data_IF_914404144511
#
_entry.id   IF_914404144511
#
_cell.length_a   1.000
_cell.length_b   1.000
_cell.length_c   1.000
_cell.angle_alpha   90.00
_cell.angle_beta   90.00
_cell.angle_gamma   90.00
#
_symmetry.space_group_name_H-M   'P 1'
#
loop_
_entity.id
_entity.type
_entity.pdbx_description
1 polymer ?
#
# COMPACT_ATOMS: atom_id res chain seq x y z
N UNK A 1 -12.36 5.00 -14.27
CA UNK A 1 -13.57 5.88 -13.00
C UNK A 1 -14.94 5.31 -12.74
N UNK A 2 -15.14 4.07 -13.18
CA UNK A 2 -16.93 3.18 -12.57
C UNK A 2 -16.28 3.19 -11.13
N UNK A 3 -14.98 2.67 -10.58
CA UNK A 3 -14.59 2.34 -9.20
C UNK A 3 -15.00 3.72 -8.23
N UNK A 4 -14.47 4.76 -8.44
CA UNK A 4 -14.72 6.02 -8.28
C UNK A 4 -16.27 6.35 -7.62
N UNK A 5 -16.65 6.05 -8.98
CA UNK A 5 -18.28 6.76 -9.03
C UNK A 5 -18.72 6.00 -7.88
N UNK A 6 -18.80 4.24 -8.19
CA UNK A 6 -19.21 3.41 -7.02
C UNK A 6 -18.57 3.66 -5.71
N UNK A 7 -18.26 4.43 -5.32
CA UNK A 7 -17.75 4.59 -3.93
C UNK A 7 -18.05 5.79 -3.55
N UNK A 8 -18.55 6.98 -4.48
CA UNK A 8 -19.55 8.27 -4.05
C UNK A 8 -21.03 7.50 -4.08
N UNK A 9 -21.18 6.65 -4.66
CA UNK A 9 -22.70 5.99 -4.09
C UNK A 9 -22.88 5.54 -3.37
N UNK A 10 -21.62 4.72 -2.55
CA UNK A 10 -21.24 4.41 -1.40
C UNK A 10 -21.21 4.92 0.22
N UNK A 11 -21.15 6.66 -0.33
CA UNK A 11 -21.30 7.85 0.30
C UNK A 11 -19.56 7.46 1.13
N UNK A 12 -18.58 6.85 0.14
CA UNK A 12 -17.08 6.92 0.55
C UNK A 12 -16.66 7.99 -0.31
N UNK A 13 -15.90 9.49 0.30
CA UNK A 13 -15.47 10.31 -0.31
C UNK A 13 -14.04 10.77 -0.10
N UNK A 14 -13.21 9.46 0.48
CA UNK A 14 -11.93 9.60 0.31
C UNK A 14 -11.49 8.40 0.01
N UNK A 15 -10.60 7.91 -0.40
CA UNK A 15 -10.28 6.69 -1.27
C UNK A 15 -8.39 6.60 -2.00
N UNK A 16 -8.15 5.55 -0.85
CA UNK A 16 -6.86 5.50 -1.25
C UNK A 16 -6.61 3.84 -1.76
N UNK A 17 -6.16 3.75 -2.99
CA UNK A 17 -5.94 2.70 -3.57
C UNK A 17 -4.38 1.93 -3.93
N UNK A 18 -4.25 0.89 -3.48
CA UNK A 18 -3.01 0.27 -3.67
C UNK A 18 -2.04 0.13 -4.79
N UNK A 19 -1.36 0.21 -5.79
CA UNK A 19 -1.30 -0.03 -7.22
C UNK A 19 0.49 -0.04 -7.39
N UNK A 20 0.85 -0.94 -8.38
CA UNK A 20 1.77 -1.30 -9.15
C UNK A 20 1.80 -1.12 -9.76
N UNK A 21 2.83 -0.05 -10.86
CA UNK A 21 3.32 0.73 -11.20
C UNK A 21 3.35 -0.47 -12.76
N UNK A 22 3.52 -0.22 -13.85
CA UNK A 22 4.09 -0.89 -15.06
C UNK A 22 3.08 -2.10 -15.08
N UNK A 23 1.92 -2.03 -14.98
CA UNK A 23 1.07 -3.02 -15.54
C UNK A 23 0.21 -2.77 -16.44
N UNK A 24 -0.16 -1.33 -17.22
CA UNK A 24 -1.07 -1.03 -17.95
C UNK A 24 -0.03 -1.32 -19.78
N UNK A 25 -0.94 -1.10 -20.41
CA UNK A 25 -0.14 -1.75 -21.45
C UNK A 25 -0.83 -0.59 -22.67
N UNK A 26 -0.66 -0.20 -24.06
CA UNK A 26 -1.18 1.00 -24.61
C UNK A 26 -1.74 -0.06 -25.94
N UNK A 27 -1.95 0.74 -26.67
CA UNK A 27 -2.64 -0.27 -28.13
C UNK A 27 -1.20 -0.48 -28.79
N UNK A 28 0.05 -0.25 -28.48
CA UNK A 28 0.74 -0.68 -28.98
C UNK A 28 1.80 -1.62 -28.53
N UNK A 29 0.83 -2.22 -27.73
CA UNK A 29 1.13 -3.22 -26.45
C UNK A 29 2.91 -3.11 -25.59
N UNK A 30 3.19 -1.45 -25.54
CA UNK A 30 3.89 -1.41 -24.90
C UNK A 30 3.73 -0.69 -23.36
N UNK A 31 3.89 -1.03 -22.44
CA UNK A 31 4.03 -0.68 -20.90
C UNK A 31 3.87 0.67 -21.02
N UNK A 32 3.00 1.52 -20.20
CA UNK A 32 2.61 2.88 -20.10
C UNK A 32 3.88 3.23 -19.23
N UNK A 33 4.54 4.40 -19.57
CA UNK A 33 6.03 5.06 -18.81
C UNK A 33 4.97 5.74 -17.51
N UNK A 34 5.47 5.47 -16.31
CA UNK A 34 5.28 5.99 -15.57
C UNK A 34 4.56 7.14 -14.82
N UNK A 35 4.72 8.61 -15.57
CA UNK A 35 4.52 9.88 -15.91
C UNK A 35 2.93 9.96 -16.34
N UNK A 36 2.49 8.94 -17.54
CA UNK A 36 1.16 8.61 -18.20
C UNK A 36 0.55 8.18 -17.56
N UNK A 37 0.98 6.95 -16.48
CA UNK A 37 -0.09 6.51 -16.01
C UNK A 37 -0.51 7.06 -14.59
N UNK A 38 0.47 8.22 -14.42
CA UNK A 38 0.14 8.45 -12.76
C UNK A 38 -1.03 10.24 -13.45
N UNK A 39 -1.17 10.22 -14.37
CA UNK A 39 -1.54 11.37 -15.52
C UNK A 39 -3.07 10.91 -15.73
N UNK A 40 -3.12 9.43 -16.21
CA UNK A 40 -3.98 8.74 -16.47
C UNK A 40 -5.18 8.84 -14.92
N UNK A 41 -4.38 8.88 -13.76
CA UNK A 41 -5.11 8.63 -12.78
C UNK A 41 -5.74 10.25 -11.99
N UNK A 42 -4.64 11.08 -12.30
CA UNK A 42 -5.47 12.52 -12.15
C UNK A 42 -5.92 13.46 -12.99
N UNK A 43 -6.32 12.47 -14.63
CA UNK A 43 -7.22 13.11 -15.35
C UNK A 43 -8.61 12.41 -14.92
N UNK A 44 -8.79 11.06 -14.34
CA UNK A 44 -9.89 10.77 -13.68
C UNK A 44 -9.86 11.25 -12.72
N UNK A 45 -9.23 11.42 -11.54
CA UNK A 45 -9.73 12.49 -10.32
C UNK A 45 -10.53 14.12 -10.55
N UNK A 46 -9.71 14.33 -11.61
CA UNK A 46 -9.96 15.88 -12.10
C UNK A 46 -11.53 15.52 -12.77
N UNK A 47 -12.27 14.43 -13.33
CA UNK A 47 -13.35 13.90 -14.16
C UNK A 47 -14.55 14.16 -12.59
N UNK A 48 -13.71 13.53 -11.66
CA UNK A 48 -14.69 12.86 -10.93
C UNK A 48 -15.01 13.97 -9.93
N UNK A 49 -14.56 15.12 -9.91
CA UNK A 49 -13.90 16.43 -9.13
C UNK A 49 -15.05 17.58 -9.44
N UNK A 50 -14.97 17.40 -10.94
CA UNK A 50 -16.13 18.47 -11.63
C UNK A 50 -17.83 17.74 -11.47
N UNK A 51 -17.89 16.20 -11.02
CA UNK A 51 -18.88 16.09 -10.67
C UNK A 51 -19.30 16.15 -9.10
N UNK A 52 -18.55 15.47 -7.89
CA UNK A 52 -18.12 15.60 -6.76
C UNK A 52 -17.02 16.35 -6.23
N UNK A 53 -16.95 17.46 -5.99
CA UNK A 53 -15.31 18.88 -5.81
C UNK A 53 -15.08 18.14 -4.30
N UNK A 54 -15.65 17.47 -3.42
CA UNK A 54 -14.71 17.33 -2.39
C UNK A 54 -14.44 15.92 -2.15
N UNK A 55 -14.20 15.32 -3.29
CA UNK A 55 -13.85 13.77 -3.51
C UNK A 55 -12.25 14.21 -3.34
N UNK A 56 -11.22 12.98 -2.91
CA UNK A 56 -10.22 12.89 -2.73
C UNK A 56 -9.77 11.34 -2.46
N UNK A 57 -8.70 11.15 -3.73
CA UNK A 57 -8.00 10.06 -3.68
C UNK A 57 -6.48 9.93 -3.86
N UNK A 58 -6.20 8.89 -3.67
CA UNK A 58 -4.53 8.79 -3.42
C UNK A 58 -4.48 7.25 -3.87
N UNK A 59 -3.14 7.23 -4.01
CA UNK A 59 -2.74 5.75 -4.59
C UNK A 59 -1.29 6.05 -3.49
N UNK A 60 -0.98 4.36 -2.96
CA UNK A 60 -0.19 3.75 -2.13
C UNK A 60 0.55 2.87 -3.01
N UNK A 61 1.86 3.12 -3.38
CA UNK A 61 2.56 2.43 -4.28
C UNK A 61 2.97 0.79 -3.66
N UNK A 62 2.76 -0.19 -4.80
CA UNK A 62 3.26 -1.41 -3.90
C UNK A 62 4.68 -2.27 -4.70
N UNK A 63 4.75 -3.02 -4.14
CA UNK A 63 5.97 -3.81 -4.44
C UNK A 63 5.09 -5.39 -3.87
N UNK A 64 5.78 -6.06 -5.40
CA UNK A 64 5.53 -7.73 -5.41
C UNK A 64 6.53 -8.30 -4.23
N UNK A 65 6.46 -8.70 -2.82
CA UNK A 65 7.04 -9.59 -2.51
C UNK A 65 7.90 -11.10 -3.38
N UNK A 66 7.07 -11.79 -3.83
CA UNK A 66 7.38 -12.65 -4.50
C UNK A 66 8.29 -12.38 -5.75
N UNK A 67 8.65 -11.14 -6.08
CA UNK A 67 9.27 -11.27 -7.68
C UNK A 67 10.88 -10.44 -7.37
N UNK A 68 11.03 -10.02 -5.56
CA UNK A 68 12.47 -10.66 -4.94
C UNK A 68 12.80 -8.81 -5.21
N UNK A 69 14.10 -8.63 -5.07
CA UNK A 69 14.35 -6.96 -4.44
C UNK A 69 14.39 -6.13 -5.49
N UNK A 70 15.05 -6.79 -6.66
CA UNK A 70 15.23 -6.04 -7.99
C UNK A 70 13.74 -5.17 -8.54
N UNK A 71 12.67 -5.75 -7.99
CA UNK A 71 11.07 -5.14 -8.74
C UNK A 71 11.23 -4.34 -7.02
N UNK A 72 10.88 -4.41 -5.95
CA UNK A 72 10.74 -3.81 -4.91
C UNK A 72 11.70 -2.50 -5.30
N UNK A 73 12.96 -2.70 -5.33
CA UNK A 73 13.47 -0.94 -5.63
C UNK A 73 13.09 -0.71 -6.63
N UNK A 74 12.38 -0.83 -7.73
CA UNK A 74 11.66 -0.87 -8.79
C UNK A 74 10.69 0.41 -8.65
N UNK A 75 9.91 -0.17 -8.11
CA UNK A 75 8.11 0.08 -7.31
C UNK A 75 8.28 1.09 -6.65
N UNK A 76 9.83 1.01 -5.18
CA UNK A 76 10.16 2.07 -4.76
C UNK A 76 10.20 3.24 -5.26
N UNK A 77 11.58 3.09 -5.95
CA UNK A 77 12.05 4.28 -6.73
C UNK A 77 10.94 5.44 -7.56
N UNK A 78 9.54 4.13 -8.25
CA UNK A 78 8.39 4.69 -9.00
C UNK A 78 8.08 5.69 -8.06
N UNK A 79 7.74 5.04 -7.02
CA UNK A 79 7.05 5.89 -5.37
C UNK A 79 7.36 6.97 -5.15
N UNK A 80 9.09 6.95 -4.71
CA UNK A 80 9.75 8.16 -4.55
C UNK A 80 9.51 9.22 -5.56
N UNK A 81 9.78 8.82 -6.97
CA UNK A 81 9.57 9.88 -8.28
C UNK A 81 8.39 10.25 -8.55
N UNK A 82 7.29 9.88 -8.17
CA UNK A 82 5.66 10.35 -8.47
C UNK A 82 5.58 11.09 -6.84
N UNK A 83 5.73 10.38 -5.38
CA UNK A 83 5.94 11.53 -4.42
C UNK A 83 6.44 13.49 -4.57
N UNK A 84 7.09 13.18 -5.78
CA UNK A 84 7.85 14.97 -5.98
C UNK A 84 7.00 15.20 -7.19
N UNK A 85 6.49 14.48 -7.51
CA UNK A 85 5.82 15.03 -8.99
C UNK A 85 4.40 15.12 -8.65
N UNK A 86 4.29 14.77 -8.11
CA UNK A 86 2.29 14.88 -7.84
C UNK A 86 1.51 14.31 -6.69
N UNK A 87 0.77 15.12 -5.74
CA UNK A 87 0.17 15.32 -4.38
C UNK A 87 -0.38 13.29 -4.65
N UNK A 88 -0.91 12.80 -5.88
CA UNK A 88 -2.21 11.89 -5.42
C UNK A 88 -1.12 10.86 -4.50
N UNK A 89 0.09 10.47 -4.39
CA UNK A 89 0.64 9.53 -3.82
C UNK A 89 0.77 10.03 -2.86
N UNK A 90 0.37 8.63 -1.62
CA UNK A 90 0.51 8.54 -0.20
C UNK A 90 1.83 8.02 0.22
N UNK A 91 2.19 7.08 -0.23
CA UNK A 91 3.48 6.64 0.24
C UNK A 91 3.77 4.81 -0.28
N UNK A 92 4.49 4.19 0.41
CA UNK A 92 4.96 2.70 -0.02
C UNK A 92 3.93 1.60 0.45
N UNK A 93 3.76 0.00 0.27
CA UNK A 93 3.50 -0.60 0.80
C UNK A 93 4.06 -2.11 -0.16
N UNK A 94 4.71 -3.44 0.43
CA UNK A 94 4.53 -4.55 0.02
C UNK A 94 3.85 -5.64 0.43
N UNK A 95 3.09 -6.37 -1.13
CA UNK A 95 2.33 -6.72 -1.18
C UNK A 95 2.43 -8.40 -1.62
N UNK A 96 1.13 -9.18 -1.68
CA UNK A 96 1.59 -10.43 -1.69
C UNK A 96 1.03 -11.89 -0.85
N UNK A 97 0.61 -12.94 -0.62
CA UNK A 97 0.00 -13.70 0.23
C UNK A 97 1.41 -13.54 1.16
N UNK A 98 1.01 -13.65 2.20
CA UNK A 98 1.78 -13.83 3.67
C UNK A 98 2.84 -14.61 4.41
N UNK A 99 2.14 -16.10 3.80
CA UNK A 99 3.30 -16.86 4.65
C UNK A 99 3.73 -17.81 3.38
N UNK A 100 3.76 -17.77 2.27
CA UNK A 100 4.30 -17.99 1.51
C UNK A 100 5.01 -17.09 0.39
N UNK A 101 5.12 -16.33 0.41
CA UNK A 101 6.25 -15.19 0.10
C UNK A 101 7.24 -14.57 1.23
N UNK A 102 8.10 -14.36 0.49
CA UNK A 102 9.39 -13.37 1.91
C UNK A 102 8.96 -12.57 2.46
N UNK A 103 9.67 -12.89 3.76
CA UNK A 103 8.73 -12.24 4.78
C UNK A 103 9.32 -10.45 4.60
N UNK A 104 8.75 -9.52 5.88
CA UNK A 104 9.24 -7.86 5.10
C UNK A 104 10.74 -7.99 6.05
N UNK A 105 11.17 -8.43 6.52
CA UNK A 105 12.16 -8.26 6.99
C UNK A 105 13.52 -8.64 6.09
N UNK A 106 13.33 -9.65 4.97
CA UNK A 106 14.19 -9.77 3.97
C UNK A 106 14.43 -8.26 2.97
N UNK A 107 13.59 -7.31 2.94
CA UNK A 107 13.32 -5.88 2.09
C UNK A 107 13.59 -4.91 3.07
N UNK A 108 13.91 -4.64 4.45
CA UNK A 108 13.93 -3.88 5.34
C UNK A 108 15.10 -3.23 4.90
N UNK A 109 16.39 -3.29 4.49
CA UNK A 109 17.41 -2.89 4.04
C UNK A 109 17.10 -1.83 2.88
N UNK A 110 16.43 -2.47 2.00
CA UNK A 110 15.94 -1.44 0.82
C UNK A 110 15.45 0.01 1.14
N UNK A 111 13.88 -0.71 1.97
CA UNK A 111 13.12 0.48 2.66
C UNK A 111 13.75 1.33 3.74
N UNK A 112 13.96 0.60 4.58
CA UNK A 112 15.07 1.73 6.05
C UNK A 112 15.82 2.98 4.75
N UNK A 113 16.99 2.27 4.20
CA UNK A 113 17.37 3.58 2.78
C UNK A 113 17.11 4.40 2.21
N UNK A 114 15.76 3.86 1.59
CA UNK A 114 14.94 4.48 0.95
C UNK A 114 14.03 5.79 1.75
N UNK A 115 13.61 5.62 2.97
CA UNK A 115 13.35 6.24 4.15
C UNK A 115 14.25 7.52 4.47
N UNK A 116 15.43 6.93 4.83
CA UNK A 116 16.56 7.84 5.20
C UNK A 116 16.76 8.78 4.07
N UNK A 117 17.04 8.24 2.78
CA UNK A 117 17.10 9.51 1.47
C UNK A 117 15.95 9.82 1.24
N UNK A 118 14.82 9.89 1.89
CA UNK A 118 13.87 10.79 1.19
C UNK A 118 12.83 10.92 2.81
N UNK A 119 12.48 11.74 3.20
CA UNK A 119 11.89 12.16 4.54
C UNK A 119 10.49 11.80 4.72
N UNK A 120 10.59 12.67 3.46
CA UNK A 120 8.81 12.22 3.25
C UNK A 120 8.19 10.90 2.62
N UNK A 121 8.82 9.91 2.63
CA UNK A 121 8.54 8.58 2.14
C UNK A 121 7.71 7.83 3.27
N UNK A 122 6.31 7.88 3.59
CA UNK A 122 5.33 7.22 4.26
C UNK A 122 5.91 6.05 3.92
N UNK A 123 5.11 4.82 4.86
CA UNK A 123 5.12 3.23 4.59
C UNK A 123 4.06 2.79 5.28
N UNK A 124 2.97 1.62 4.98
CA UNK A 124 1.78 1.14 4.76
C UNK A 124 1.92 -0.25 4.51
N UNK A 125 2.74 -1.04 5.52
CA UNK A 125 2.81 -2.85 5.35
C UNK A 125 1.80 -3.62 5.34
N UNK A 126 1.66 -4.06 4.92
CA UNK A 126 0.50 -5.78 4.57
C UNK A 126 1.84 -6.31 5.80
N UNK A 127 1.03 -6.77 7.20
CA UNK A 127 1.33 -7.23 7.88
C UNK A 127 0.63 -7.80 9.06
N UNK A 128 0.38 -9.45 9.29
CA UNK A 128 -0.09 -10.07 10.29
C UNK A 128 -1.44 -10.84 9.44
N UNK A 129 -1.66 -10.97 8.33
CA UNK A 129 -2.35 -11.43 7.56
C UNK A 129 -2.10 -13.14 7.33
N UNK A 130 -2.16 -13.64 8.84
CA UNK A 130 -1.63 -15.20 8.59
C UNK A 130 -2.39 -16.21 9.98
N UNK A 131 -2.65 -16.78 9.54
CA UNK A 131 -2.69 -17.72 11.05
C UNK A 131 -1.31 -18.23 11.94
N UNK A 132 -0.36 -18.30 10.87
CA UNK A 132 0.57 -18.36 11.44
C UNK A 132 1.70 -17.77 13.06
N UNK A 133 1.42 -18.70 13.77
CA UNK A 133 2.40 -17.74 15.51
C UNK A 133 3.64 -17.58 14.92
N UNK A 134 4.13 -18.05 13.76
CA UNK A 134 5.79 -17.84 13.49
C UNK A 134 5.58 -16.37 12.12
N UNK A 135 4.88 -16.21 12.41
CA UNK A 135 4.80 -15.24 11.30
C UNK A 135 5.35 -13.73 11.82
N UNK A 136 6.51 -12.92 11.84
CA UNK A 136 7.04 -11.79 12.31
C UNK A 136 6.70 -10.15 11.63
N UNK A 137 6.54 -10.39 10.39
CA UNK A 137 5.54 -9.40 9.72
C UNK A 137 5.49 -8.43 11.11
N UNK A 138 4.45 -8.22 11.64
CA UNK A 138 3.98 -7.40 12.50
C UNK A 138 5.34 -6.85 13.44
N UNK A 139 5.68 -7.23 14.10
CA UNK A 139 7.16 -6.45 14.96
C UNK A 139 7.89 -6.22 13.75
N UNK A 140 7.80 -6.29 12.27
CA UNK A 140 9.04 -5.80 11.06
C UNK A 140 8.14 -4.71 11.03
N UNK A 141 7.40 -4.70 10.55
CA UNK A 141 6.28 -3.63 10.33
C UNK A 141 6.24 -2.39 11.13
N UNK A 142 5.99 -2.80 12.89
CA UNK A 142 6.43 -1.74 13.68
C UNK A 142 7.76 -1.21 13.81
N UNK A 143 8.79 -1.78 13.26
CA UNK A 143 10.34 -1.63 13.45
C UNK A 143 10.31 -0.81 12.18
N UNK A 144 9.93 -0.84 11.10
CA UNK A 144 9.70 -0.23 10.02
C UNK A 144 9.33 1.54 10.60
N UNK A 145 8.79 1.36 11.44
CA UNK A 145 7.57 3.06 11.32
C UNK A 145 6.28 2.99 10.50
N UNK A 146 6.04 1.72 9.99
CA UNK A 146 4.80 2.06 9.10
C UNK A 146 3.84 2.73 10.00
N UNK A 147 2.43 3.41 9.31
CA UNK A 147 1.86 4.81 9.68
C UNK A 147 0.45 3.83 9.80
N UNK A 148 0.20 2.66 9.12
CA UNK A 148 -0.91 2.03 9.07
C UNK A 148 -0.17 0.71 8.77
N UNK A 149 -0.84 -0.65 9.18
CA UNK A 149 -0.76 -1.86 9.58
C UNK A 149 -2.47 -2.65 8.16
N UNK A 150 -1.70 -2.89 7.47
CA UNK A 150 -2.72 -4.06 6.16
C UNK A 150 -2.99 -4.94 7.03
N UNK A 151 -4.76 -5.17 7.09
CA UNK A 151 -4.93 -6.64 7.86
C UNK A 151 -4.74 -6.69 9.37
N UNK A 152 -3.52 -6.46 9.87
CA UNK A 152 -3.29 -6.81 11.18
C UNK A 152 -4.10 -8.34 11.88
N UNK A 153 -4.07 -9.14 11.17
CA UNK A 153 -5.70 -10.07 11.36
C UNK A 153 -4.54 -11.35 12.85
N UNK A 154 -3.58 -11.14 12.87
CA UNK A 154 -2.64 -12.14 14.04
C UNK A 154 -2.72 -11.08 15.12
N UNK A 155 -2.47 -9.70 15.04
CA UNK A 155 -2.44 -8.77 16.07
C UNK A 155 -2.96 -9.16 17.44
N UNK A 156 -4.04 -10.02 17.90
CA UNK A 156 -4.54 -10.08 18.74
C UNK A 156 -3.57 -11.54 19.39
N UNK A 157 -2.79 -11.74 18.88
CA UNK A 157 -1.81 -12.67 19.83
C UNK A 157 -0.66 -11.84 19.88
N UNK A 158 -0.49 -10.94 19.85
CA UNK A 158 0.55 -10.24 20.18
C UNK A 158 0.09 -8.65 21.28
N UNK A 159 -0.56 -9.42 22.59
CA UNK A 159 -0.84 -8.10 23.54
C UNK A 159 0.07 -6.86 23.68
N UNK A 160 1.31 -7.46 24.06
CA UNK A 160 2.25 -6.36 24.20
C UNK A 160 2.09 -5.12 22.74
N UNK A 161 2.48 -6.04 21.42
CA UNK A 161 2.36 -4.78 20.64
C UNK A 161 1.02 -3.89 20.40
N UNK A 162 -0.11 -4.79 20.63
CA UNK A 162 -0.90 -4.24 20.55
C UNK A 162 -0.69 -2.59 21.31
N UNK A 163 -0.42 -2.53 22.64
CA UNK A 163 -0.10 -1.67 23.20
C UNK A 163 1.14 -0.37 22.56
N UNK A 164 1.45 -1.09 22.11
CA UNK A 164 2.83 -0.27 21.53
C UNK A 164 2.02 0.21 19.98
N UNK A 165 1.59 -0.34 19.13
CA UNK A 165 0.90 0.33 18.24
C UNK A 165 -0.13 1.17 18.71
N UNK A 166 -0.98 1.00 19.70
CA UNK A 166 -1.66 2.11 20.36
C UNK A 166 -0.78 3.74 20.57
N UNK A 167 -0.11 3.42 21.22
CA UNK A 167 1.04 4.24 21.97
C UNK A 167 1.67 5.08 20.82
N UNK A 168 2.13 4.27 19.36
CA UNK A 168 2.58 5.51 18.21
C UNK A 168 1.45 5.52 17.66
N UNK A 169 0.13 5.31 17.84
CA UNK A 169 -1.26 5.34 16.86
C UNK A 169 -0.85 5.10 15.60
N UNK A 170 -0.21 4.44 15.70
CA UNK A 170 -0.46 3.43 13.97
C UNK A 170 -2.01 2.39 14.19
N UNK A 171 -2.80 3.34 13.01
CA UNK A 171 -4.01 2.08 12.79
C UNK A 171 -3.77 1.11 12.00
N UNK A 172 -4.66 0.00 11.91
CA UNK A 172 -4.70 -1.53 11.65
C UNK A 172 -6.45 -1.40 10.35
N UNK A 173 -6.12 -1.18 9.32
CA UNK A 173 -6.74 -1.42 7.69
C UNK A 173 -7.66 -2.65 7.76
N UNK A 174 -8.88 -3.15 8.38
CA UNK A 174 -9.52 -4.53 8.30
C UNK A 174 -10.03 -4.37 7.22
N UNK A 175 -10.16 -6.37 6.64
CA UNK A 175 -10.69 -6.41 5.46
C UNK A 175 -11.75 -7.67 6.00
N UNK A 176 -13.04 -7.50 6.75
CA UNK A 176 -13.55 -8.88 7.36
C UNK A 176 -13.79 -10.17 6.11
N UNK A 177 -14.59 -8.74 5.34
CA UNK A 177 -14.86 -10.09 3.51
C UNK A 177 -13.59 -10.51 3.48
N UNK A 178 -12.46 -10.53 2.82
CA UNK A 178 -11.60 -10.51 2.66
C UNK A 178 -10.80 -11.84 3.25
N UNK A 179 -10.82 -12.00 5.00
CA UNK A 179 -10.27 -12.83 5.32
C UNK A 179 -11.21 -13.93 5.81
N UNK A 180 -12.47 -13.49 5.95
CA UNK A 180 -13.40 -14.70 5.42
C UNK A 180 -13.53 -15.29 4.69
N UNK A 181 -13.19 -15.27 3.27
CA UNK A 181 -12.70 -15.50 1.96
C UNK A 181 -11.95 -16.20 1.44
N UNK A 182 -10.70 -15.49 2.20
CA UNK A 182 -9.74 -16.13 2.20
C UNK A 182 -9.34 -17.64 3.00
N UNK A 183 -10.24 -17.82 4.46
CA UNK A 183 -9.92 -18.89 4.83
C UNK A 183 -9.46 -18.62 6.37
N UNK A 184 -9.27 -17.13 6.67
CA UNK A 184 -9.01 -16.68 7.88
C UNK A 184 -10.07 -16.01 8.73
N UNK A 185 -10.12 -17.21 9.86
CA UNK A 185 -10.97 -17.29 10.74
C UNK A 185 -11.20 -17.15 12.66
#
# INVERSE_FOLDING_TARGET
MEVLRKSIQEKCYLVEFKHIFGCLIDDTHQTVELSEEVKIFEDCLKAIREEEPAFQFKLVVCGLKILGDEHVISELKACVKALKDTSIISGYDLVNEEDTTPAIKTFRKIIKNAQLENPGLEIFLHAGESASRKNDNLYDAYLMNTKRIGHGFEIIDHPYLIEKVKEKGICVEVCPVSNLILGYC
#
